data_IF_190794991958
#
_entry.id   IF_190794991958
#
_cell.length_a   1.000
_cell.length_b   1.000
_cell.length_c   1.000
_cell.angle_alpha   90.00
_cell.angle_beta   90.00
_cell.angle_gamma   90.00
#
_symmetry.space_group_name_H-M   'P 1'
#
loop_
_entity.id
_entity.type
_entity.pdbx_description
1 polymer ?
#
# COMPACT_ATOMS: atom_id res chain seq x y z
N UNK A 1 2.68 17.79 10.02
CA UNK A 1 3.48 16.92 9.31
C UNK A 1 2.66 15.71 8.96
N UNK A 2 2.20 14.87 8.11
CA UNK A 2 1.27 13.92 7.72
C UNK A 2 2.01 12.75 6.72
N UNK A 3 2.00 11.74 7.75
CA UNK A 3 2.94 10.47 7.41
C UNK A 3 1.96 9.43 7.75
N UNK A 4 1.88 8.31 6.93
CA UNK A 4 1.24 6.55 7.10
C UNK A 4 2.15 5.59 7.09
N UNK A 5 2.09 4.71 7.64
CA UNK A 5 2.91 3.56 8.00
C UNK A 5 2.18 2.51 8.49
N UNK A 6 2.87 1.25 7.86
CA UNK A 6 2.77 0.03 8.14
C UNK A 6 2.34 -0.50 9.58
N UNK A 7 4.04 0.07 10.25
CA UNK A 7 4.32 -0.24 11.15
C UNK A 7 3.85 0.87 12.51
N UNK A 8 4.22 0.27 13.69
CA UNK A 8 3.88 1.46 14.86
C UNK A 8 5.41 2.55 14.63
N UNK A 9 4.75 3.32 15.03
CA UNK A 9 6.58 3.90 15.44
C UNK A 9 7.47 3.80 16.19
N UNK A 10 7.16 2.80 16.99
CA UNK A 10 8.46 1.76 17.84
C UNK A 10 8.83 1.26 16.89
N UNK A 11 8.64 0.48 15.93
CA UNK A 11 8.81 -0.19 15.19
C UNK A 11 9.56 0.33 13.87
N UNK A 12 9.21 1.18 13.80
CA UNK A 12 10.25 2.24 13.06
C UNK A 12 11.76 1.74 12.47
N UNK A 13 12.10 1.22 11.16
CA UNK A 13 13.85 1.06 11.25
C UNK A 13 14.13 -0.15 12.03
N UNK A 14 13.30 -1.10 12.00
CA UNK A 14 13.54 -2.18 13.42
C UNK A 14 14.89 -2.97 12.59
N UNK A 15 15.58 -3.29 12.67
CA UNK A 15 16.81 -3.83 12.59
C UNK A 15 17.42 -3.16 11.50
N UNK A 16 17.16 -2.01 11.17
CA UNK A 16 18.23 -1.49 10.39
C UNK A 16 19.49 -0.79 10.62
N UNK A 17 20.45 -1.10 9.79
CA UNK A 17 21.42 -0.25 10.11
C UNK A 17 21.62 1.16 10.41
N UNK A 18 22.03 1.15 11.56
CA UNK A 18 22.40 1.97 12.74
C UNK A 18 21.37 2.62 13.08
N UNK A 19 20.07 1.85 13.28
CA UNK A 19 18.77 2.60 13.62
C UNK A 19 18.94 3.21 15.27
N UNK A 20 20.44 3.12 16.06
CA UNK A 20 20.39 3.64 16.96
C UNK A 20 20.17 5.33 16.64
N UNK A 21 20.72 5.75 15.45
CA UNK A 21 20.63 7.48 15.08
C UNK A 21 19.31 7.43 14.87
N UNK A 22 18.22 6.45 14.63
CA UNK A 22 17.00 6.92 13.85
C UNK A 22 16.37 7.08 15.03
N UNK A 23 16.20 6.28 16.36
CA UNK A 23 15.43 7.09 17.32
C UNK A 23 15.40 8.27 17.88
N UNK A 24 16.17 8.88 17.46
CA UNK A 24 15.95 10.41 17.84
C UNK A 24 14.62 11.03 17.14
N UNK A 25 14.64 10.28 15.74
CA UNK A 25 13.41 10.56 15.04
C UNK A 25 12.28 10.39 15.44
N UNK A 26 11.92 8.86 16.14
CA UNK A 26 10.89 8.32 16.27
C UNK A 26 10.63 8.70 17.60
N UNK A 27 11.27 9.05 18.50
CA UNK A 27 11.12 10.08 19.38
C UNK A 27 10.29 11.47 19.09
N UNK A 28 10.76 12.26 18.28
CA UNK A 28 10.40 13.38 17.41
C UNK A 28 8.85 13.29 17.08
N UNK A 29 8.84 12.31 16.39
CA UNK A 29 7.57 11.80 16.09
C UNK A 29 6.61 11.42 16.72
N UNK A 30 6.86 10.32 18.01
CA UNK A 30 6.04 10.84 19.21
C UNK A 30 5.54 11.59 19.63
N UNK A 31 6.57 12.69 20.02
CA UNK A 31 6.72 13.79 20.71
C UNK A 31 5.69 14.93 20.37
N UNK A 32 5.60 14.87 18.15
CA UNK A 32 4.89 16.17 17.88
C UNK A 32 3.76 15.57 16.85
N UNK A 33 3.97 14.18 16.84
CA UNK A 33 2.51 14.10 15.72
C UNK A 33 1.47 13.13 16.88
N UNK A 34 0.23 12.85 16.43
CA UNK A 34 -0.46 11.85 16.90
C UNK A 34 -0.52 10.60 15.97
N UNK A 35 -0.12 9.66 16.75
CA UNK A 35 -0.71 8.59 16.28
C UNK A 35 -1.23 7.62 16.54
N UNK A 36 -2.07 7.77 15.39
CA UNK A 36 -3.74 7.13 14.31
C UNK A 36 -3.72 5.79 13.91
N UNK A 37 -3.67 4.52 14.67
CA UNK A 37 -4.04 3.41 14.41
C UNK A 37 -5.38 3.23 13.19
N UNK A 38 -4.99 3.04 11.46
CA UNK A 38 -5.89 2.43 10.92
C UNK A 38 -6.38 1.49 10.49
N UNK A 39 -6.91 0.69 11.74
CA UNK A 39 -7.24 -0.67 11.53
C UNK A 39 -8.82 -0.21 11.01
N UNK A 40 -8.93 -0.54 9.63
CA UNK A 40 -9.94 -0.12 8.55
C UNK A 40 -10.81 -1.77 8.15
N UNK A 41 -10.67 -2.54 9.02
CA UNK A 41 -10.44 -4.27 8.77
C UNK A 41 -11.33 -4.74 7.26
N UNK A 42 -11.12 -3.52 6.46
CA UNK A 42 -11.52 -3.41 4.77
C UNK A 42 -10.08 -3.27 4.16
N UNK A 43 -10.10 -4.20 3.43
CA UNK A 43 -8.62 -4.41 2.52
C UNK A 43 -9.06 -3.89 1.31
N UNK A 44 -9.02 -2.46 1.07
CA UNK A 44 -9.32 -1.26 0.00
C UNK A 44 -9.13 -1.95 -1.56
N UNK A 45 -7.64 -2.49 -1.21
CA UNK A 45 -7.21 -3.20 -2.62
C UNK A 45 -8.16 -4.47 -2.95
N UNK A 46 -9.04 -5.19 -2.21
CA UNK A 46 -9.72 -6.32 -2.74
C UNK A 46 -11.13 -5.78 -3.37
N UNK A 47 -11.56 -4.86 -2.68
CA UNK A 47 -13.07 -4.18 -3.22
C UNK A 47 -13.21 -3.77 -4.91
N UNK A 48 -11.79 -3.55 -5.50
CA UNK A 48 -11.76 -3.07 -6.73
C UNK A 48 -11.65 -4.29 -7.63
N UNK A 49 -10.35 -4.96 -7.04
CA UNK A 49 -10.06 -6.56 -7.31
C UNK A 49 -10.79 -7.87 -7.58
N UNK A 50 -11.65 -7.99 -6.76
CA UNK A 50 -12.52 -9.41 -6.43
C UNK A 50 -13.32 -9.82 -7.60
N UNK A 51 -13.25 -9.18 -8.81
CA UNK A 51 -14.21 -9.43 -9.99
C UNK A 51 -13.10 -9.97 -10.89
N UNK A 52 -11.90 -9.61 -11.29
CA UNK A 52 -10.87 -9.81 -12.17
C UNK A 52 -9.65 -11.27 -12.11
N UNK A 53 -9.70 -11.77 -13.15
CA UNK A 53 -8.43 -12.71 -13.50
C UNK A 53 -7.73 -12.02 -14.01
N UNK A 54 -7.01 -11.79 -12.88
CA UNK A 54 -6.22 -10.54 -12.87
C UNK A 54 -4.42 -11.36 -13.48
N UNK A 55 -4.23 -12.86 -13.19
CA UNK A 55 -2.87 -13.43 -14.17
C UNK A 55 -3.59 -14.19 -15.73
N UNK A 56 -3.57 -13.28 -16.77
CA UNK A 56 -4.02 -14.16 -17.83
C UNK A 56 -2.89 -14.56 -18.89
N UNK A 57 -2.91 -16.07 -18.82
CA UNK A 57 -1.55 -16.77 -19.81
C UNK A 57 -2.58 -17.54 -20.76
N UNK A 58 -2.05 -17.80 -21.94
CA UNK A 58 -1.23 -17.47 -22.70
C UNK A 58 -1.17 -16.23 -22.93
N UNK A 59 0.19 -15.52 -23.65
CA UNK A 59 -0.03 -14.21 -24.31
C UNK A 59 -0.19 -14.29 -25.78
N UNK A 60 -1.84 -13.93 -26.05
CA UNK A 60 -2.55 -14.27 -27.11
C UNK A 60 -3.53 -13.15 -27.54
N UNK A 61 -4.19 -12.95 -28.23
CA UNK A 61 -4.81 -11.57 -28.57
C UNK A 61 -6.14 -11.83 -27.88
N UNK A 62 -6.47 -12.82 -27.75
CA UNK A 62 -8.06 -13.05 -26.38
C UNK A 62 -7.22 -11.97 -25.03
N UNK A 63 -6.15 -12.79 -24.69
CA UNK A 63 -5.63 -12.29 -23.23
C UNK A 63 -5.39 -10.63 -23.41
N UNK A 64 -4.61 -10.12 -24.44
CA UNK A 64 -4.77 -8.99 -24.61
C UNK A 64 -5.71 -8.14 -24.80
N UNK A 65 -7.06 -8.58 -25.83
CA UNK A 65 -8.06 -7.94 -25.20
C UNK A 65 -8.39 -8.08 -24.02
N UNK A 66 -8.96 -8.64 -23.34
CA UNK A 66 -9.21 -8.84 -21.70
C UNK A 66 -8.35 -8.24 -21.15
N UNK A 67 -7.13 -8.07 -21.17
CA UNK A 67 -6.33 -6.84 -20.40
C UNK A 67 -6.50 -5.92 -20.83
N UNK A 68 -6.88 -5.30 -21.95
CA UNK A 68 -7.22 -3.96 -22.34
C UNK A 68 -8.86 -3.34 -21.87
N UNK A 69 -9.72 -4.49 -21.63
CA UNK A 69 -10.88 -4.20 -20.68
C UNK A 69 -10.64 -3.93 -19.30
N UNK A 70 -9.73 -4.65 -18.81
CA UNK A 70 -9.48 -4.79 -17.93
C UNK A 70 -8.79 -3.09 -16.65
N UNK A 71 -8.09 -2.93 -17.75
CA UNK A 71 -7.30 -1.57 -18.21
C UNK A 71 -8.09 -0.14 -17.91
N UNK A 72 -8.83 -0.39 -18.91
CA UNK A 72 -9.91 0.63 -19.37
C UNK A 72 -11.20 1.00 -17.80
N UNK A 73 -11.58 0.11 -17.57
CA UNK A 73 -11.87 -0.30 -16.31
C UNK A 73 -11.58 0.02 -14.75
N UNK A 74 -10.09 -0.51 -14.45
CA UNK A 74 -9.41 0.17 -13.79
C UNK A 74 -8.60 1.51 -13.41
N UNK A 75 -8.29 1.81 -14.62
CA UNK A 75 -7.20 3.35 -14.76
C UNK A 75 -8.23 4.07 -14.77
N UNK A 76 -9.38 3.99 -14.06
CA UNK A 76 -10.53 5.48 -14.60
C UNK A 76 -10.49 6.39 -15.49
N UNK A 77 -11.55 5.24 -16.08
CA UNK A 77 -11.75 6.60 -17.48
C UNK A 77 -12.40 8.17 -16.77
N UNK A 78 -11.26 9.09 -18.05
CA UNK A 78 -12.28 10.20 -17.42
C UNK A 78 -13.41 10.54 -18.08
#
# INVERSE_FOLDING_TARGET
LVATSNIPPDELYRNGLQRARFLPAIDAIKQHCDVMNVDAGVDYRLRTLTQAHLWLSPLNDETRAQMDKLWLALAGAK
#
